data_IF_042940042127
#
_entry.id   IF_042940042127
#
_cell.length_a   1.000
_cell.length_b   1.000
_cell.length_c   1.000
_cell.angle_alpha   90.00
_cell.angle_beta   90.00
_cell.angle_gamma   90.00
#
_symmetry.space_group_name_H-M   'P 1'
#
loop_
_entity.id
_entity.type
_entity.pdbx_description
1 polymer ?
#
# COMPACT_ATOMS: atom_id res chain seq x y z
N UNK A 1 3.99 16.74 20.28
CA UNK A 1 5.34 16.58 20.03
C UNK A 1 5.87 15.92 21.40
N UNK A 2 6.25 14.82 21.33
CA UNK A 2 7.73 14.51 22.10
C UNK A 2 9.23 15.21 21.82
N UNK A 3 9.97 15.61 23.45
CA UNK A 3 10.59 16.38 23.31
C UNK A 3 11.24 17.48 22.43
N UNK A 4 10.26 18.36 21.83
CA UNK A 4 10.39 19.27 21.06
C UNK A 4 10.81 18.57 19.46
N UNK A 5 10.07 17.60 18.76
CA UNK A 5 10.58 16.74 17.55
C UNK A 5 9.47 15.88 17.17
N UNK A 6 9.41 15.38 15.58
CA UNK A 6 8.62 14.12 15.50
C UNK A 6 9.38 13.26 14.99
N UNK A 7 9.18 12.05 15.91
CA UNK A 7 9.88 10.96 15.82
C UNK A 7 8.56 9.70 15.14
N UNK A 8 9.67 9.03 13.94
CA UNK A 8 9.08 7.54 13.24
C UNK A 8 8.94 6.42 14.34
N UNK A 9 7.55 5.88 14.83
CA UNK A 9 7.72 4.91 15.37
C UNK A 9 8.08 3.76 14.65
N UNK A 10 8.93 2.77 14.97
CA UNK A 10 9.14 1.64 14.55
C UNK A 10 7.84 0.51 15.29
N UNK A 11 7.33 -0.91 14.39
CA UNK A 11 6.84 -1.62 14.61
C UNK A 11 7.12 -3.00 15.66
N UNK A 12 6.15 -3.77 16.11
CA UNK A 12 6.75 -5.07 16.65
C UNK A 12 8.03 -6.10 16.47
N UNK A 13 8.70 -5.81 15.04
CA UNK A 13 9.88 -6.24 14.50
C UNK A 13 10.94 -4.93 14.28
N UNK A 14 10.81 -3.99 14.50
CA UNK A 14 11.98 -2.98 14.64
C UNK A 14 12.04 -1.94 13.36
N UNK A 15 11.04 -2.33 12.40
CA UNK A 15 11.01 -1.80 11.22
C UNK A 15 10.04 -0.65 11.29
N UNK A 16 10.89 0.41 10.11
CA UNK A 16 10.08 1.51 9.84
C UNK A 16 8.67 1.81 9.50
N UNK A 17 8.65 0.74 8.95
CA UNK A 17 7.00 0.79 7.93
C UNK A 17 6.59 -0.26 8.49
N UNK A 18 5.15 -0.56 8.68
CA UNK A 18 4.40 -1.96 8.52
C UNK A 18 3.43 -2.07 7.08
N UNK A 19 3.57 -3.46 7.06
CA UNK A 19 3.18 -3.66 5.50
C UNK A 19 1.38 -3.61 5.59
N UNK A 20 0.83 -2.71 4.60
CA UNK A 20 -0.60 -2.21 4.95
C UNK A 20 -0.89 -3.81 4.41
N UNK A 21 -1.23 -4.56 5.04
CA UNK A 21 -1.69 -6.16 5.06
C UNK A 21 -2.58 -6.73 6.15
N UNK A 22 -3.98 -6.95 5.76
CA UNK A 22 -4.69 -8.27 6.70
C UNK A 22 -4.83 -9.41 6.16
N UNK A 23 -4.45 -10.75 6.74
CA UNK A 23 -4.39 -12.09 6.71
C UNK A 23 -5.58 -12.93 7.67
N UNK A 24 -6.26 -13.13 7.35
CA UNK A 24 -7.60 -13.95 7.91
C UNK A 24 -6.97 -15.20 8.08
N UNK A 25 -6.80 -15.48 9.61
CA UNK A 25 -6.39 -17.09 10.01
C UNK A 25 -7.61 -17.84 10.58
N UNK A 26 -7.42 -18.79 10.67
CA UNK A 26 -8.65 -19.96 11.27
C UNK A 26 -9.15 -19.54 12.97
N UNK A 27 -7.97 -18.38 13.49
CA UNK A 27 -8.71 -18.56 15.00
C UNK A 27 -8.36 -16.44 15.23
N UNK A 28 -7.65 -16.17 14.58
CA UNK A 28 -7.22 -14.87 14.83
C UNK A 28 -6.71 -14.39 13.40
N UNK A 29 -7.13 -12.89 13.12
CA UNK A 29 -6.17 -12.09 12.41
C UNK A 29 -4.82 -11.47 12.43
N UNK A 30 -4.30 -11.58 11.13
CA UNK A 30 -2.49 -11.61 11.55
C UNK A 30 -2.45 -10.07 10.27
N UNK A 31 -2.02 -9.15 11.37
CA UNK A 31 -2.24 -7.37 10.60
C UNK A 31 -0.90 -7.23 10.59
N UNK A 32 0.00 -6.59 9.00
CA UNK A 32 0.96 -5.63 9.31
C UNK A 32 1.94 -7.06 9.35
N UNK A 33 3.10 -6.84 9.53
CA UNK A 33 4.26 -7.82 9.48
C UNK A 33 3.88 -9.81 9.33
N UNK A 34 2.98 -9.93 10.19
CA UNK A 34 2.59 -10.77 10.67
C UNK A 34 1.54 -11.63 9.47
N UNK A 35 0.70 -10.67 8.90
CA UNK A 35 -0.32 -10.46 7.59
C UNK A 35 0.50 -10.70 6.65
N UNK A 36 1.64 -9.99 6.30
CA UNK A 36 2.41 -10.13 5.44
C UNK A 36 3.57 -11.80 5.08
N UNK A 37 3.74 -11.84 6.39
CA UNK A 37 4.23 -13.39 7.03
C UNK A 37 3.78 -14.39 6.35
N UNK A 38 2.45 -14.12 5.83
CA UNK A 38 1.81 -14.96 6.24
C UNK A 38 0.66 -15.66 4.64
N UNK A 39 1.36 -14.29 3.78
CA UNK A 39 0.68 -13.77 2.69
C UNK A 39 1.19 -15.08 1.58
N UNK A 40 2.54 -16.13 2.00
CA UNK A 40 2.60 -16.88 0.71
C UNK A 40 2.15 -18.41 0.79
N UNK A 41 1.36 -18.48 1.85
CA UNK A 41 0.80 -20.01 2.50
C UNK A 41 -0.64 -19.39 2.34
N UNK A 42 -1.15 -18.33 2.96
CA UNK A 42 -2.54 -18.07 2.81
C UNK A 42 -3.55 -16.94 1.73
N UNK A 43 -2.83 -16.75 0.62
CA UNK A 43 -3.06 -15.92 -0.36
C UNK A 43 -4.76 -14.94 -0.25
N UNK A 44 -5.51 -16.28 -0.62
CA UNK A 44 -6.74 -16.41 -0.75
C UNK A 44 -7.68 -15.21 0.62
N UNK A 45 -6.70 -15.26 1.45
CA UNK A 45 -7.38 -14.79 2.87
C UNK A 45 -6.70 -13.44 2.96
N UNK A 46 -5.32 -12.83 2.32
CA UNK A 46 -4.81 -12.01 2.42
C UNK A 46 -5.17 -10.73 2.09
N UNK A 47 -5.27 -9.68 2.88
CA UNK A 47 -6.12 -8.70 1.72
C UNK A 47 -4.68 -7.51 2.10
N UNK A 48 -4.85 -6.91 1.09
CA UNK A 48 -3.40 -5.66 0.69
C UNK A 48 -4.27 -4.93 -0.54
N UNK A 49 -3.52 -3.96 -0.66
CA UNK A 49 -3.68 -2.86 -1.69
C UNK A 49 -5.08 -1.84 -1.47
N UNK A 50 -5.47 -2.20 0.28
CA UNK A 50 -6.92 -1.35 0.15
C UNK A 50 -7.22 -0.46 -0.06
N UNK A 51 -6.08 0.71 -0.19
CA UNK A 51 -6.42 2.17 -0.52
C UNK A 51 -6.98 1.68 -2.06
N UNK A 52 -6.74 0.91 -3.31
CA UNK A 52 -7.22 0.96 -4.14
C UNK A 52 -8.99 0.40 -3.96
N UNK A 53 -9.33 -0.30 -3.29
CA UNK A 53 -10.92 -0.12 -3.07
C UNK A 53 -11.68 0.51 -2.47
N UNK A 54 -11.03 1.03 -1.36
CA UNK A 54 -11.75 2.14 -0.17
C UNK A 54 -12.24 3.15 -0.93
N UNK A 55 -14.06 3.12 -0.73
CA UNK A 55 -14.63 4.26 -1.02
C UNK A 55 -15.12 4.66 -2.37
N UNK A 56 -14.79 3.29 -3.26
CA UNK A 56 -15.33 3.17 -4.63
C UNK A 56 -16.09 1.89 -4.86
N UNK A 57 -16.77 2.24 -6.19
CA UNK A 57 -18.01 1.46 -6.38
C UNK A 57 -17.31 0.36 -7.06
N UNK A 58 -18.21 -1.27 -6.84
CA UNK A 58 -17.76 -2.29 -7.45
C UNK A 58 -17.75 -1.87 -9.12
N UNK A 59 -18.36 -0.82 -9.58
CA UNK A 59 -18.56 -0.82 -11.14
C UNK A 59 -17.40 -0.08 -11.72
N UNK A 60 -16.72 0.32 -10.96
CA UNK A 60 -15.69 1.46 -11.58
C UNK A 60 -14.46 0.90 -12.00
N UNK A 61 -14.56 1.16 -13.34
CA UNK A 61 -13.34 0.72 -14.40
C UNK A 61 -11.88 0.13 -13.96
N UNK A 62 -11.68 0.77 -13.29
CA UNK A 62 -10.14 1.40 -12.75
C UNK A 62 -10.25 -0.26 -11.21
N UNK A 63 -11.31 -0.21 -10.70
CA UNK A 63 -11.21 -1.31 -9.44
C UNK A 63 -11.41 -2.58 -10.06
N UNK A 64 -11.78 -2.39 -11.19
CA UNK A 64 -12.17 -3.90 -12.20
C UNK A 64 -11.35 -4.45 -12.49
N UNK A 65 -9.88 -3.23 -13.31
CA UNK A 65 -8.98 -3.82 -13.45
C UNK A 65 -8.05 -4.04 -12.28
N UNK A 66 -8.06 -3.82 -11.30
CA UNK A 66 -7.48 -4.09 -10.18
C UNK A 66 -7.89 -5.31 -8.98
N UNK A 67 -8.83 -5.56 -9.46
CA UNK A 67 -9.82 -7.21 -8.94
C UNK A 67 -8.94 -8.36 -9.84
N UNK A 68 -8.58 -8.38 -10.86
CA UNK A 68 -8.27 -9.46 -12.07
C UNK A 68 -6.82 -9.72 -11.62
N UNK A 69 -6.28 -8.89 -10.84
CA UNK A 69 -5.13 -9.25 -10.27
C UNK A 69 -4.63 -9.51 -8.64
N UNK A 70 -6.04 -9.67 -7.90
CA UNK A 70 -6.28 -9.68 -6.66
C UNK A 70 -6.33 -10.94 -6.34
N UNK A 71 -5.37 -11.69 -5.60
CA UNK A 71 -5.48 -13.12 -5.17
C UNK A 71 -6.66 -13.41 -4.26
N UNK A 72 -7.14 -12.66 -3.91
CA UNK A 72 -8.51 -12.34 -2.71
C UNK A 72 -10.06 -12.39 -3.45
N UNK A 73 -11.10 -13.04 -3.25
CA UNK A 73 -12.32 -12.77 -3.80
C UNK A 73 -13.05 -11.13 -3.57
N UNK A 74 -13.36 -10.43 -4.25
CA UNK A 74 -14.07 -9.57 -4.61
C UNK A 74 -15.78 -9.29 -5.19
N UNK A 75 -16.86 -9.17 -4.39
CA UNK A 75 -17.81 -9.35 -5.23
C UNK A 75 -18.64 -8.03 -5.27
N UNK A 76 -19.81 -7.52 -5.93
CA UNK A 76 -20.76 -6.47 -5.37
C UNK A 76 -21.59 -6.42 -4.15
N UNK A 77 -21.56 -5.62 -3.52
CA UNK A 77 -22.55 -5.83 -2.31
C UNK A 77 -23.65 -5.73 -2.52
N UNK A 78 -24.89 -5.44 -1.64
CA UNK A 78 -26.31 -4.77 -2.33
C UNK A 78 -26.32 -3.28 -1.97
N UNK A 79 -25.61 -2.31 -1.83
CA UNK A 79 -24.83 -1.03 -2.02
C UNK A 79 -24.13 -0.78 -3.49
N UNK A 80 -23.78 -1.74 -3.49
CA UNK A 80 -22.74 -1.57 -5.37
C UNK A 80 -21.57 -1.25 -4.81
N UNK A 81 -20.77 -1.65 -3.77
CA UNK A 81 -19.74 -1.29 -3.06
C UNK A 81 -19.46 -2.60 -2.95
N UNK A 82 -17.36 -2.86 -3.09
CA UNK A 82 -16.91 -4.44 -2.99
C UNK A 82 -16.95 -4.62 -1.69
N UNK A 83 -17.31 -6.32 -1.79
CA UNK A 83 -17.21 -6.84 -0.46
C UNK A 83 -15.60 -7.82 -0.54
N UNK A 84 -15.30 -7.95 0.03
CA UNK A 84 -14.04 -8.61 0.01
C UNK A 84 -14.29 -10.07 0.98
N UNK A 85 -14.19 -11.06 0.45
CA UNK A 85 -14.26 -12.37 0.67
C UNK A 85 -13.07 -13.08 1.55
N UNK A 86 -13.45 -13.39 2.93
CA UNK A 86 -12.42 -14.29 3.53
C UNK A 86 -13.04 -15.25 3.97
N UNK A 87 -11.89 -16.58 4.30
CA UNK A 87 -12.25 -17.46 5.38
C UNK A 87 -11.68 -17.25 6.67
N UNK A 88 -12.86 -16.92 7.94
CA UNK A 88 -12.32 -16.20 8.78
C UNK A 88 -12.97 -17.27 10.03
N UNK A 89 -11.91 -17.89 11.10
CA UNK A 89 -12.98 -18.26 11.96
C UNK A 89 -13.94 -19.66 11.72
N UNK A 90 -13.08 -20.64 10.65
CA UNK A 90 -13.87 -21.36 9.77
C UNK A 90 -14.85 -21.23 8.62
N UNK A 91 -15.72 -19.85 8.99
CA UNK A 91 -16.79 -19.66 8.16
C UNK A 91 -16.60 -18.63 6.91
N UNK A 92 -17.02 -18.38 5.47
CA UNK A 92 -16.81 -17.51 4.93
C UNK A 92 -17.28 -16.40 5.12
N UNK A 93 -16.44 -15.09 5.45
CA UNK A 93 -17.00 -13.82 5.88
C UNK A 93 -16.75 -12.97 4.67
N UNK A 94 -17.86 -11.86 4.83
CA UNK A 94 -17.21 -10.51 3.85
C UNK A 94 -17.23 -9.84 4.68
N UNK A 95 -16.17 -8.69 3.89
CA UNK A 95 -15.62 -7.77 4.85
C UNK A 95 -15.69 -6.20 3.61
N UNK A 96 -16.46 -4.91 4.00
CA UNK A 96 -16.20 -3.46 3.30
C UNK A 96 -14.52 -3.39 3.33
N UNK A 97 -14.32 -2.94 2.11
CA UNK A 97 -12.86 -2.08 2.22
C UNK A 97 -12.85 -1.30 3.67
N UNK A 98 -13.26 -0.47 4.04
CA UNK A 98 -13.49 0.12 4.90
C UNK A 98 -13.41 -0.29 6.40
N UNK A 99 -13.96 -1.56 6.42
CA UNK A 99 -13.86 -2.56 7.95
C UNK A 99 -12.41 -2.80 7.88
N UNK A 100 -11.63 -3.09 6.64
CA UNK A 100 -10.29 -3.72 6.27
C UNK A 100 -8.96 -2.51 7.49
N UNK A 101 -9.45 -1.28 6.03
CA UNK A 101 -8.60 -0.18 6.40
C UNK A 101 -8.80 -0.09 8.06
N UNK A 102 -9.58 -0.52 8.62
CA UNK A 102 -10.14 0.20 10.09
C UNK A 102 -9.54 -0.72 11.09
N UNK A 103 -9.16 -2.29 10.81
CA UNK A 103 -8.53 -3.13 10.83
C UNK A 103 -6.70 -2.83 11.07
N UNK A 104 -6.48 -2.18 9.98
CA UNK A 104 -5.21 -1.72 9.56
C UNK A 104 -4.94 -0.62 10.65
N UNK A 105 -5.72 0.21 10.65
CA UNK A 105 -5.72 1.85 11.63
C UNK A 105 -5.36 1.31 13.25
N UNK A 106 -6.26 0.27 13.42
CA UNK A 106 -6.11 0.01 14.89
C UNK A 106 -5.21 -0.78 15.33
N UNK A 107 -4.48 -1.37 14.37
CA UNK A 107 -3.06 -1.99 14.66
C UNK A 107 -1.78 -1.00 14.11
N UNK A 108 -1.91 0.12 13.71
CA UNK A 108 -1.63 0.98 13.91
C UNK A 108 -1.55 2.08 15.17
N UNK A 109 -2.39 1.72 15.66
CA UNK A 109 -2.86 2.65 16.47
C UNK A 109 -2.12 1.63 18.36
N UNK A 110 -2.26 0.53 18.36
CA UNK A 110 -1.63 0.07 19.23
C UNK A 110 -0.22 -0.30 19.21
N UNK A 111 0.68 -0.49 17.76
CA UNK A 111 1.96 -0.18 17.91
C UNK A 111 2.28 1.74 18.63
N UNK A 112 1.06 2.76 17.95
CA UNK A 112 2.03 3.99 18.29
C UNK A 112 1.55 3.60 20.17
N UNK A 113 0.30 3.35 20.53
CA UNK A 113 0.05 3.48 21.88
C UNK A 113 1.46 2.50 22.65
N UNK A 114 1.74 1.43 22.53
CA UNK A 114 2.34 1.12 22.78
C UNK A 114 3.94 1.66 23.21
N UNK A 115 4.23 2.21 22.00
CA UNK A 115 5.40 2.95 22.30
C UNK A 115 5.77 4.21 22.94
N UNK A 116 4.07 5.07 23.07
CA UNK A 116 3.93 6.07 23.55
C UNK A 116 3.48 5.86 25.03
N UNK A 117 3.47 4.61 25.60
CA UNK A 117 2.45 4.14 27.21
C UNK A 117 1.39 4.93 27.66
N UNK A 118 0.85 5.46 26.46
CA UNK A 118 -0.61 5.91 26.76
C UNK A 118 -1.87 5.90 25.43
N UNK A 119 -2.66 6.31 25.55
CA UNK A 119 -4.01 5.93 24.68
C UNK A 119 -3.34 6.82 23.71
N UNK A 120 -3.59 5.99 22.71
CA UNK A 120 -3.71 7.45 20.99
C UNK A 120 -5.07 7.52 20.66
N UNK A 121 -5.60 8.90 21.18
CA UNK A 121 -6.73 9.20 20.45
C UNK A 121 -7.16 9.75 19.21
N UNK A 122 -6.20 10.92 18.71
CA UNK A 122 -6.31 11.74 18.12
C UNK A 122 -5.41 11.63 16.45
N UNK A 123 -6.01 11.73 15.60
CA UNK A 123 -4.61 11.38 14.27
C UNK A 123 -5.52 12.53 13.16
N UNK A 124 -3.54 12.23 12.21
CA UNK A 124 -3.40 13.06 11.15
C UNK A 124 -3.84 11.64 10.05
N UNK A 125 -4.46 11.50 8.91
CA UNK A 125 -4.08 10.80 7.83
C UNK A 125 -3.97 11.27 6.74
N UNK A 126 -3.01 10.66 6.23
CA UNK A 126 -2.11 11.09 4.70
C UNK A 126 -2.81 10.01 3.97
N UNK A 127 -3.67 11.06 3.02
CA UNK A 127 -4.77 10.21 1.62
C UNK A 127 -4.16 10.92 0.63
N UNK A 128 -4.06 10.42 -0.77
CA UNK A 128 -3.87 10.51 -1.76
C UNK A 128 -4.69 11.62 -2.99
N UNK A 129 -4.03 12.70 -3.14
CA UNK A 129 -3.98 13.76 -3.76
C UNK A 129 -5.76 13.88 -4.43
N UNK A 130 -5.50 12.55 -5.11
CA UNK A 130 -7.07 11.92 -6.12
C UNK A 130 -8.31 11.21 -5.43
N UNK A 131 -8.29 11.63 -3.76
CA UNK A 131 -9.41 10.59 -3.61
C UNK A 131 -10.81 11.55 -3.14
N UNK A 132 -11.55 10.89 -3.62
CA UNK A 132 -12.74 11.76 -3.98
C UNK A 132 -13.44 11.85 -2.89
N UNK A 133 -14.44 12.57 -2.42
CA UNK A 133 -15.11 12.97 -1.28
C UNK A 133 -15.52 11.50 -0.83
N UNK A 134 -16.11 10.32 -1.56
CA UNK A 134 -16.40 8.78 -1.03
C UNK A 134 -15.27 8.21 -0.22
N UNK A 135 -14.22 8.06 -0.66
CA UNK A 135 -13.35 8.05 -0.67
C UNK A 135 -12.72 8.63 0.59
N UNK A 136 -12.39 9.54 1.22
CA UNK A 136 -11.88 10.58 1.96
C UNK A 136 -13.32 10.29 3.45
N UNK A 137 -14.43 10.22 3.06
CA UNK A 137 -15.24 9.74 3.86
C UNK A 137 -14.74 8.20 4.38
N UNK A 138 -15.02 7.07 3.52
CA UNK A 138 -14.89 5.67 3.99
C UNK A 138 -13.22 6.23 4.65
N UNK A 139 -12.47 6.83 4.63
CA UNK A 139 -10.83 6.52 5.36
C UNK A 139 -11.93 7.22 6.94
N UNK A 140 -12.24 8.08 7.03
CA UNK A 140 -12.79 8.74 8.46
C UNK A 140 -13.62 7.44 9.02
N UNK A 141 -14.30 6.75 7.90
CA UNK A 141 -15.34 6.19 9.12
C UNK A 141 -14.25 4.95 9.61
N UNK A 142 -13.67 4.55 8.60
CA UNK A 142 -12.28 3.38 9.09
C UNK A 142 -11.57 3.65 10.16
N UNK A 143 -10.87 4.97 10.45
CA UNK A 143 -10.19 5.85 11.40
C UNK A 143 -11.33 5.56 12.82
N UNK A 144 -12.98 5.92 12.34
CA UNK A 144 -14.05 5.58 13.40
C UNK A 144 -14.18 4.10 13.87
N UNK A 145 -13.84 3.14 13.28
CA UNK A 145 -13.52 1.73 13.26
C UNK A 145 -12.77 1.71 14.48
N UNK A 146 -11.18 1.99 14.10
CA UNK A 146 -10.51 1.97 14.91
C UNK A 146 -10.63 2.91 16.35
N UNK A 147 -11.32 3.51 16.46
CA UNK A 147 -11.22 4.38 18.22
C UNK A 147 -10.39 5.37 17.68
N UNK A 148 -10.21 6.00 16.45
CA UNK A 148 -9.48 7.14 16.42
C UNK A 148 -10.01 8.55 16.07
N UNK A 149 -10.17 9.66 16.60
CA UNK A 149 -10.47 10.54 16.11
C UNK A 149 -9.60 11.33 14.94
N UNK A 150 -10.08 11.60 13.78
CA UNK A 150 -9.37 12.14 12.95
C UNK A 150 -9.33 14.14 12.28
N UNK A 151 -8.94 14.60 13.10
CA UNK A 151 -8.36 15.98 12.82
C UNK A 151 -8.47 16.35 11.94
N UNK A 152 -7.96 15.61 10.89
CA UNK A 152 -7.69 16.30 9.50
C UNK A 152 -7.16 15.25 8.37
N UNK A 153 -7.63 14.98 7.32
CA UNK A 153 -7.03 14.52 6.30
C UNK A 153 -6.11 15.33 5.76
N UNK A 154 -4.74 14.73 5.67
CA UNK A 154 -4.04 15.52 4.61
C UNK A 154 -3.35 14.96 3.24
N UNK A 155 -3.43 15.57 2.55
CA UNK A 155 -2.63 15.02 0.94
C UNK A 155 -1.25 14.18 1.23
N UNK A 156 -0.87 13.55 0.86
CA UNK A 156 0.49 12.77 1.37
C UNK A 156 1.60 13.64 0.73
N UNK A 157 1.38 14.64 -0.64
CA UNK A 157 2.33 15.22 -1.04
C UNK A 157 2.39 16.93 -0.45
N UNK A 158 1.21 17.18 -0.03
CA UNK A 158 1.04 18.14 1.23
C UNK A 158 1.95 18.14 2.55
N UNK A 159 1.89 17.13 2.72
CA UNK A 159 2.43 16.65 4.19
C UNK A 159 3.87 16.29 3.60
N UNK A 160 4.54 15.43 3.02
CA UNK A 160 5.82 15.69 2.27
C UNK A 160 6.36 17.34 2.20
N UNK A 161 5.67 18.16 1.13
CA UNK A 161 5.98 19.79 0.89
C UNK A 161 5.91 20.34 2.96
N UNK A 162 5.33 19.99 3.22
CA UNK A 162 5.16 20.82 5.28
C UNK A 162 6.97 20.30 5.81
N UNK A 163 6.90 18.85 5.70
CA UNK A 163 7.59 18.39 6.33
C UNK A 163 9.04 18.75 5.88
N UNK A 164 9.40 19.30 4.67
CA UNK A 164 10.07 20.11 3.85
C UNK A 164 10.94 21.52 4.46
N UNK A 165 9.17 22.49 4.45
CA UNK A 165 9.16 23.71 4.64
C UNK A 165 9.79 23.33 5.85
N UNK A 166 9.16 23.04 7.14
CA UNK A 166 9.75 22.90 8.48
C UNK A 166 11.57 22.81 8.86
N UNK A 167 12.00 21.57 7.98
CA UNK A 167 13.29 21.76 8.27
C UNK A 167 14.14 22.66 7.06
N UNK A 168 13.82 23.03 6.12
CA UNK A 168 14.60 23.95 5.39
C UNK A 168 14.46 25.64 6.29
N UNK A 169 15.83 25.05 6.44
CA UNK A 169 16.53 26.80 7.02
C UNK A 169 16.87 27.99 6.36
N UNK A 170 16.99 27.81 5.61
CA UNK A 170 17.53 28.32 4.11
C UNK A 170 16.14 29.71 2.84
N UNK A 171 15.19 28.92 3.41
CA UNK A 171 14.14 29.60 3.03
C UNK A 171 14.07 31.46 2.18
N UNK A 172 13.54 31.77 1.15
CA UNK A 172 13.61 33.10 0.59
C UNK A 172 12.46 34.05 1.96
N UNK A 173 12.70 35.52 2.00
CA UNK A 173 11.49 36.02 2.61
C UNK A 173 10.91 36.20 1.49
N UNK A 174 10.98 37.05 0.57
CA UNK A 174 10.36 37.83 0.06
C UNK A 174 10.20 36.80 -1.81
N UNK A 175 10.79 36.38 -2.02
CA UNK A 175 10.72 35.21 -3.48
C UNK A 175 10.16 33.90 -2.91
N UNK A 176 9.21 33.74 -3.70
CA UNK A 176 8.71 31.85 -3.98
C UNK A 176 9.71 31.28 -4.10
N UNK A 177 10.23 30.15 -3.68
CA UNK A 177 10.92 29.16 -4.17
C UNK A 177 9.93 28.18 -4.10
N UNK A 178 9.56 28.12 -5.29
CA UNK A 178 9.05 26.39 -6.50
C UNK A 178 9.88 25.24 -5.96
N UNK A 179 9.18 24.67 -5.95
CA UNK A 179 9.85 23.21 -5.16
C UNK A 179 8.65 21.75 -5.94
N UNK A 180 9.10 20.98 -6.75
CA UNK A 180 8.38 20.20 -7.11
C UNK A 180 8.57 18.68 -6.44
N UNK A 181 7.59 18.49 -5.81
CA UNK A 181 7.59 16.76 -5.05
C UNK A 181 7.12 15.55 -5.81
N UNK A 182 7.84 14.62 -6.43
CA UNK A 182 7.19 13.95 -7.31
C UNK A 182 7.21 12.27 -6.16
N UNK A 183 6.22 11.76 -5.82
CA UNK A 183 5.90 10.49 -4.75
C UNK A 183 5.65 9.20 -6.08
N UNK A 184 6.46 8.65 -6.27
CA UNK A 184 5.86 7.52 -7.37
C UNK A 184 6.37 6.53 -6.28
N UNK A 185 4.46 5.89 -5.47
CA UNK A 185 4.47 4.61 -4.40
C UNK A 185 4.36 3.71 -5.30
N UNK A 186 3.75 2.46 -4.41
CA UNK A 186 3.35 1.03 -4.68
C UNK A 186 2.90 1.35 -6.06
N UNK A 187 1.71 1.93 -6.15
CA UNK A 187 0.66 1.85 -7.23
C UNK A 187 0.26 3.45 -7.58
N UNK A 188 0.67 4.31 -7.39
CA UNK A 188 0.49 5.39 -7.99
C UNK A 188 1.53 6.52 -8.05
N UNK A 189 1.68 7.54 -8.51
CA UNK A 189 2.52 8.52 -9.01
C UNK A 189 1.86 9.89 -8.66
N UNK A 190 1.95 10.66 -8.21
CA UNK A 190 1.45 11.92 -7.19
C UNK A 190 2.76 13.06 -7.90
N UNK A 191 2.53 14.34 -8.08
CA UNK A 191 3.10 15.66 -8.42
C UNK A 191 2.34 16.44 -7.75
N UNK A 192 3.24 17.17 -7.01
CA UNK A 192 2.97 18.36 -6.46
C UNK A 192 4.17 19.66 -6.71
N UNK A 193 3.39 20.85 -6.93
CA UNK A 193 4.02 22.28 -7.02
C UNK A 193 3.46 22.76 -5.81
N UNK A 194 4.76 23.28 -4.96
CA UNK A 194 4.42 24.13 -3.70
C UNK A 194 5.67 25.34 -3.77
N UNK A 195 5.22 26.28 -3.46
CA UNK A 195 6.06 27.60 -3.16
C UNK A 195 6.08 27.83 -1.72
N UNK A 196 7.16 27.95 -1.65
CA UNK A 196 7.93 28.04 0.11
C UNK A 196 8.22 29.85 0.10
N UNK A 197 7.96 30.18 0.90
CA UNK A 197 8.41 31.59 2.06
C UNK A 197 8.77 31.01 3.51
N UNK A 198 10.14 32.07 4.09
CA UNK A 198 10.09 31.91 5.50
C UNK A 198 8.68 31.27 5.99
N UNK A 199 8.60 30.53 6.83
CA UNK A 199 6.92 30.59 7.57
C UNK A 199 5.77 30.06 7.06
N UNK A 200 6.04 30.01 5.72
CA UNK A 200 4.97 30.03 4.87
C UNK A 200 4.77 28.85 3.44
N UNK A 201 3.70 27.99 3.64
CA UNK A 201 3.67 27.07 1.99
C UNK A 201 2.07 27.27 1.80
N UNK A 202 2.61 27.31 0.13
CA UNK A 202 0.92 27.30 -0.69
C UNK A 202 1.36 26.12 -1.87
N UNK A 203 0.48 25.75 -2.01
CA UNK A 203 0.66 24.57 -2.75
C UNK A 203 -0.03 24.89 -4.51
N UNK A 204 0.59 24.73 -4.89
CA UNK A 204 0.28 25.58 -6.44
C UNK A 204 -0.41 24.69 -6.97
N UNK A 205 -0.04 23.45 -7.82
CA UNK A 205 -0.84 22.90 -8.31
C UNK A 205 -0.70 21.58 -7.68
N UNK A 206 -1.13 20.26 -8.30
CA UNK A 206 -1.04 18.74 -8.25
C UNK A 206 -1.21 18.09 -9.66
N UNK A 207 -0.89 17.00 -9.96
CA UNK A 207 -1.14 16.12 -11.19
C UNK A 207 -0.48 14.64 -10.26
N UNK A 208 -1.50 13.90 -11.13
CA UNK A 208 -1.55 12.02 -10.52
C UNK A 208 -1.16 11.25 -11.57
N UNK A 209 -0.92 10.09 -11.72
CA UNK A 209 -1.68 8.67 -12.49
C UNK A 209 -1.47 7.98 -11.58
N UNK A 210 -3.35 7.23 -11.24
CA UNK A 210 -3.38 6.12 -10.92
C UNK A 210 -2.96 4.53 -10.94
N UNK A 211 -2.56 4.67 -11.84
CA UNK A 211 -2.04 3.46 -12.41
C UNK A 211 -0.74 3.31 -12.78
N UNK A 212 0.30 4.17 -12.31
CA UNK A 212 1.44 4.59 -12.20
C UNK A 212 2.61 4.08 -11.23
N UNK A 213 3.28 2.76 -10.68
CA UNK A 213 4.09 2.59 -9.40
C UNK A 213 4.87 1.36 -9.68
N UNK A 214 5.38 0.99 -8.32
CA UNK A 214 6.25 0.08 -8.20
C UNK A 214 5.65 -1.14 -8.70
N UNK A 215 4.38 -1.24 -8.65
CA UNK A 215 3.71 -2.54 -9.06
C UNK A 215 3.24 -2.82 -10.48
N UNK A 216 3.40 -1.91 -11.06
CA UNK A 216 3.17 -1.73 -12.73
C UNK A 216 4.70 -2.53 -13.08
N UNK A 217 5.64 -1.71 -12.49
CA UNK A 217 7.30 -2.56 -12.61
C UNK A 217 7.58 -3.86 -12.65
N UNK A 218 7.01 -4.12 -11.34
CA UNK A 218 6.77 -5.90 -11.00
C UNK A 218 5.40 -6.60 -12.10
N UNK A 219 4.90 -6.38 -12.24
CA UNK A 219 4.22 -6.72 -13.07
C UNK A 219 4.77 -6.95 -14.49
N UNK A 220 5.49 -5.47 -15.12
CA UNK A 220 6.02 -5.78 -16.70
C UNK A 220 7.30 -6.84 -16.28
N UNK A 221 7.65 -6.99 -15.17
CA UNK A 221 8.83 -8.42 -15.06
C UNK A 221 8.27 -9.49 -14.89
N UNK A 222 7.40 -9.80 -14.20
CA UNK A 222 6.20 -10.68 -14.29
C UNK A 222 5.86 -11.66 -15.43
N UNK A 223 5.40 -10.62 -16.17
CA UNK A 223 5.07 -11.18 -17.81
C UNK A 223 6.41 -11.54 -18.42
N UNK A 224 7.76 -10.80 -18.36
CA UNK A 224 8.71 -10.99 -19.27
C UNK A 224 9.28 -12.52 -18.85
N UNK A 225 9.34 -12.50 -17.47
CA UNK A 225 9.52 -13.77 -16.84
C UNK A 225 8.52 -15.03 -16.91
N UNK A 226 7.41 -14.35 -17.07
CA UNK A 226 6.39 -15.91 -17.24
C UNK A 226 6.43 -16.36 -18.77
N UNK A 227 6.46 -15.58 -19.75
CA UNK A 227 6.40 -15.50 -21.17
C UNK A 227 8.40 -16.64 -21.13
N UNK A 228 9.03 -16.10 -20.56
CA UNK A 228 10.76 -16.64 -20.94
C UNK A 228 10.48 -17.92 -20.14
N UNK A 229 9.88 -18.52 -18.83
CA UNK A 229 9.71 -19.62 -18.50
C UNK A 229 8.17 -20.23 -19.18
N UNK A 230 7.62 -20.40 -20.03
CA UNK A 230 6.53 -20.78 -20.96
C UNK A 230 7.49 -21.39 -21.93
N UNK A 231 8.52 -20.55 -22.41
CA UNK A 231 9.08 -21.17 -23.84
C UNK A 231 10.20 -21.76 -23.24
N UNK A 232 10.91 -21.74 -22.31
CA UNK A 232 12.15 -22.49 -21.79
C UNK A 232 12.27 -23.74 -21.12
N UNK A 233 11.06 -23.27 -20.03
CA UNK A 233 11.13 -24.14 -18.81
C UNK A 233 9.71 -25.03 -19.10
N UNK A 234 8.53 -24.48 -20.51
CA UNK A 234 7.06 -25.13 -20.79
C UNK A 234 6.61 -24.92 -19.24
N UNK A 235 6.55 -24.17 -18.49
CA UNK A 235 5.87 -23.94 -17.51
C UNK A 235 5.12 -22.56 -17.50
N UNK A 236 3.52 -22.51 -16.86
CA UNK A 236 2.79 -22.01 -17.27
C UNK A 236 2.14 -21.31 -15.98
N UNK A 237 3.03 -20.37 -15.71
CA UNK A 237 2.79 -19.76 -14.19
C UNK A 237 1.63 -18.94 -14.08
N UNK A 238 0.85 -18.67 -15.01
CA UNK A 238 -0.22 -17.86 -14.86
C UNK A 238 -1.41 -18.74 -14.28
N UNK A 239 -1.48 -19.72 -14.76
CA UNK A 239 -2.46 -21.13 -14.75
C UNK A 239 -2.26 -21.43 -13.14
N UNK A 240 -1.17 -20.94 -12.38
CA UNK A 240 -0.99 -21.39 -10.92
C UNK A 240 -1.04 -20.09 -10.38
N UNK A 241 -2.08 -19.89 -9.07
CA UNK A 241 -1.32 -18.97 -8.32
C UNK A 241 -0.20 -18.71 -7.19
N UNK A 242 -0.39 -19.92 -6.93
CA UNK A 242 1.19 -19.77 -6.01
C UNK A 242 1.99 -19.85 -6.69
N UNK A 243 2.44 -20.26 -7.93
CA UNK A 243 3.50 -19.80 -8.69
C UNK A 243 3.44 -18.03 -9.24
N UNK A 244 2.52 -18.41 -9.46
CA UNK A 244 2.75 -16.40 -9.60
C UNK A 244 2.80 -15.25 -8.66
N UNK A 245 2.25 -16.00 -7.39
CA UNK A 245 2.73 -15.21 -6.75
C UNK A 245 3.98 -15.06 -6.09
N UNK A 246 4.45 -16.38 -5.95
CA UNK A 246 6.56 -15.98 -6.02
C UNK A 246 6.96 -15.44 -7.27
N UNK A 247 6.68 -15.90 -8.48
CA UNK A 247 7.59 -14.95 -9.84
C UNK A 247 7.31 -13.20 -9.13
N UNK A 248 5.80 -12.88 -8.73
CA UNK A 248 5.80 -11.77 -8.95
C UNK A 248 6.65 -10.88 -7.08
N UNK A 249 6.64 -11.82 -6.28
CA UNK A 249 7.57 -11.58 -4.81
C UNK A 249 9.09 -11.47 -5.00
N UNK A 250 9.78 -12.36 -6.36
CA UNK A 250 10.54 -12.05 -6.85
C UNK A 250 11.47 -10.76 -7.81
N UNK A 251 10.03 -10.61 -9.08
CA UNK A 251 10.58 -9.90 -9.45
C UNK A 251 10.67 -8.34 -8.91
N UNK A 252 9.95 -8.34 -7.53
CA UNK A 252 9.83 -7.06 -6.54
C UNK A 252 11.46 -7.66 -5.72
N UNK A 253 12.12 -8.35 -5.63
CA UNK A 253 12.85 -8.40 -5.04
C UNK A 253 13.98 -7.96 -6.32
N UNK A 254 13.75 -8.29 -7.25
CA UNK A 254 15.06 -8.35 -8.71
C UNK A 254 14.78 -6.54 -9.30
N UNK A 255 13.57 -5.79 -8.73
CA UNK A 255 13.56 -4.34 -9.43
C UNK A 255 14.25 -3.91 -8.55
N UNK A 256 14.19 -4.31 -7.21
CA UNK A 256 15.08 -3.41 -6.06
C UNK A 256 16.66 -3.63 -5.92
N UNK A 257 17.02 -4.68 -6.51
CA UNK A 257 18.54 -5.20 -7.11
C UNK A 257 18.80 -4.10 -8.15
N UNK A 258 18.25 -4.75 -9.06
CA UNK A 258 18.28 -3.23 -10.23
C UNK A 258 18.74 -2.25 -10.47
N UNK A 259 17.74 -1.48 -9.37
CA UNK A 259 17.58 -0.49 -9.20
C UNK A 259 19.15 0.41 -8.59
N UNK A 260 20.28 -0.72 -7.83
CA UNK A 260 21.55 -0.32 -7.55
C UNK A 260 22.67 -1.04 -8.78
N UNK A 261 22.37 -1.83 -9.56
CA UNK A 261 22.94 -2.69 -10.08
C UNK A 261 22.22 -3.04 -12.12
N UNK A 262 23.39 -2.81 -12.61
CA UNK A 262 23.18 -2.80 -13.84
C UNK A 262 22.46 -4.43 -14.25
N UNK A 263 23.13 -5.46 -14.04
CA UNK A 263 22.12 -6.36 -14.00
C UNK A 263 22.29 -7.33 -12.53
N UNK A 264 21.51 -8.13 -12.73
CA UNK A 264 20.88 -9.29 -11.65
C UNK A 264 20.51 -10.09 -11.96
N UNK A 265 20.63 -11.49 -11.62
CA UNK A 265 19.66 -13.09 -11.41
C UNK A 265 18.48 -12.84 -10.81
N UNK A 266 18.01 -13.76 -11.73
CA UNK A 266 16.80 -14.04 -10.91
C UNK A 266 16.56 -15.67 -10.76
N UNK A 267 16.55 -16.32 -9.22
CA UNK A 267 16.34 -17.84 -9.08
C UNK A 267 15.50 -18.34 -8.50
N UNK A 268 14.55 -19.15 -8.83
CA UNK A 268 13.37 -19.44 -8.00
C UNK A 268 13.52 -20.91 -8.09
N UNK A 269 13.87 -21.29 -7.35
CA UNK A 269 13.34 -23.28 -6.63
C UNK A 269 12.28 -24.09 -7.00
N UNK A 270 11.80 -24.47 -7.60
CA UNK A 270 10.41 -25.57 -7.30
C UNK A 270 9.34 -24.58 -7.58
N UNK A 271 9.57 -23.54 -8.78
CA UNK A 271 8.46 -22.57 -9.14
C UNK A 271 7.09 -23.37 -9.21
N UNK A 272 7.26 -23.91 -9.91
CA UNK A 272 6.21 -25.00 -10.60
C UNK A 272 6.36 -25.89 -11.55
N UNK A 273 5.83 -27.51 -11.13
CA UNK A 273 6.55 -28.48 -11.51
C UNK A 273 7.24 -29.43 -11.20
N UNK A 274 8.30 -29.10 -9.71
CA UNK A 274 9.40 -29.30 -9.73
C UNK A 274 10.68 -28.82 -10.16
N UNK A 275 9.91 -27.74 -10.84
CA UNK A 275 11.37 -27.15 -12.29
C UNK A 275 11.87 -25.82 -11.62
N UNK A 276 13.35 -25.39 -10.83
CA UNK A 276 13.65 -24.63 -10.88
C UNK A 276 13.69 -23.58 -11.62
N UNK A 277 13.87 -22.04 -11.81
CA UNK A 277 13.95 -21.43 -12.84
C UNK A 277 15.18 -20.57 -12.65
N UNK A 278 15.83 -20.17 -13.99
CA UNK A 278 16.94 -18.71 -13.98
C UNK A 278 16.33 -17.76 -14.67
N UNK A 279 16.91 -17.06 -14.59
CA UNK A 279 16.86 -15.69 -15.44
C UNK A 279 17.67 -14.71 -15.18
N UNK A 280 18.41 -14.17 -16.34
CA UNK A 280 19.35 -13.02 -16.50
C UNK A 280 18.02 -12.32 -17.76
#
# INVERSE_FOLDING_TARGET
>A
ARQRGIDVVLNDESNRETPAVVCFGEKQRFIGTAGAASTMMNPKNSVSQIKRLVGRQFSDPELQRDIKSLPFSVTEGPDGYPLIHARYLGEMRAFTPTQVMGMMLSNLKGIAEKNVNAAVVDCCIGIPVYFTFLQRRAVLDAATIAGLHPLRLIHETTATALAYGIYKTDLPENELLNVAFIDIGHASMQVCIAGFKKGQLKILSHAFDRSLGGRDFDEALFHHFAAKFKDEYKIDVSQNAKASLRLRAACEKLKKVLSANPVAPLNIECLMDEKDVRGG
#
